data_IF_584791197068
#
_entry.id   IF_584791197068
#
_cell.length_a   1.000
_cell.length_b   1.000
_cell.length_c   1.000
_cell.angle_alpha   90.00
_cell.angle_beta   90.00
_cell.angle_gamma   90.00
#
_symmetry.space_group_name_H-M   'P 1'
#
loop_
_entity.id
_entity.type
_entity.pdbx_description
1 polymer ?
#
# COMPACT_ATOMS: atom_id res chain seq x y z
N UNK A 1 3.09 9.73 7.53
CA UNK A 1 3.47 8.59 6.31
C UNK A 1 3.62 7.34 7.24
N UNK A 2 3.17 5.70 6.29
CA UNK A 2 3.15 4.52 7.41
C UNK A 2 3.65 4.16 6.08
N UNK A 3 4.88 2.94 6.27
CA UNK A 3 5.65 2.48 5.92
C UNK A 3 5.87 0.79 6.43
N UNK A 4 5.54 0.21 5.23
CA UNK A 4 5.49 -1.26 6.19
C UNK A 4 6.74 -2.30 4.91
N UNK A 5 7.38 -3.13 5.76
CA UNK A 5 7.32 -4.54 5.03
C UNK A 5 6.08 -5.07 4.28
N UNK A 6 5.89 -5.33 3.43
CA UNK A 6 4.59 -6.56 2.78
C UNK A 6 5.66 -7.83 2.41
N UNK A 7 5.08 -8.73 3.52
CA UNK A 7 5.04 -10.21 2.55
C UNK A 7 4.10 -10.25 1.80
N UNK A 8 4.26 -11.13 0.30
CA UNK A 8 3.70 -11.67 -0.77
C UNK A 8 3.54 -13.04 -0.96
N UNK A 9 2.35 -13.33 -0.69
CA UNK A 9 1.80 -15.07 -1.04
C UNK A 9 2.24 -15.86 -1.09
N UNK A 10 2.72 -15.97 -3.01
CA UNK A 10 3.88 -16.54 -3.14
C UNK A 10 5.39 -16.02 -3.14
N UNK A 11 5.55 -15.71 -1.40
CA UNK A 11 7.07 -15.36 -1.32
C UNK A 11 7.80 -14.00 -2.05
N UNK A 12 8.53 -13.35 -1.01
CA UNK A 12 9.30 -12.20 -1.12
C UNK A 12 8.51 -11.01 -0.63
N UNK A 13 9.26 -10.04 -0.22
CA UNK A 13 9.14 -8.57 -0.02
C UNK A 13 9.28 -7.48 -0.43
N UNK A 14 8.35 -6.30 -0.22
CA UNK A 14 8.94 -5.53 -0.59
C UNK A 14 8.36 -4.16 0.41
N UNK A 15 9.43 -2.64 0.26
CA UNK A 15 9.25 -2.10 1.84
C UNK A 15 8.12 -1.01 0.82
N UNK A 16 6.75 -0.93 1.46
CA UNK A 16 5.78 -0.34 0.72
C UNK A 16 4.79 0.77 1.62
N UNK A 17 4.52 2.00 0.94
CA UNK A 17 3.44 2.88 1.94
C UNK A 17 2.10 2.37 2.36
N UNK A 18 1.65 2.47 3.23
CA UNK A 18 0.22 1.85 3.48
C UNK A 18 -0.67 3.33 2.88
N UNK A 19 -1.65 2.80 2.34
CA UNK A 19 -2.56 4.15 1.95
C UNK A 19 -4.06 3.46 2.53
N UNK A 20 -5.09 4.64 2.73
CA UNK A 20 -6.53 4.18 2.87
C UNK A 20 -6.60 3.80 4.60
N UNK A 21 -5.34 4.22 5.47
CA UNK A 21 -6.36 3.84 6.85
C UNK A 21 -5.07 4.63 7.82
N UNK A 22 -5.30 5.26 9.19
CA UNK A 22 -4.93 5.70 10.29
C UNK A 22 -3.68 4.77 10.76
N UNK A 23 -2.95 5.29 11.50
CA UNK A 23 -1.36 4.30 12.26
C UNK A 23 -2.25 3.45 13.09
N UNK A 24 -3.60 3.80 13.90
CA UNK A 24 -4.15 3.33 14.69
C UNK A 24 -4.87 1.67 14.12
N UNK A 25 -5.23 2.13 12.91
CA UNK A 25 -6.00 0.93 12.26
C UNK A 25 -4.99 -0.24 11.45
N UNK A 26 -4.15 -0.02 11.92
CA UNK A 26 -3.38 -1.21 11.49
C UNK A 26 -1.98 -2.01 12.31
N UNK A 27 -1.94 -3.44 12.08
CA UNK A 27 -0.93 -4.13 12.86
C UNK A 27 0.08 -5.05 12.10
N UNK A 28 0.95 -5.68 12.00
CA UNK A 28 1.81 -6.47 12.19
C UNK A 28 0.96 -7.75 11.64
N UNK A 29 0.89 -8.39 10.36
CA UNK A 29 0.19 -9.69 9.86
C UNK A 29 -1.11 -9.30 9.55
N UNK A 30 -1.47 -8.07 9.72
CA UNK A 30 -2.62 -7.90 8.41
C UNK A 30 -3.06 -7.60 7.37
N UNK A 31 -3.96 -8.19 6.40
CA UNK A 31 -3.91 -8.63 5.29
C UNK A 31 -3.76 -7.28 4.41
N UNK A 32 -3.28 -6.75 3.53
CA UNK A 32 -3.35 -5.81 2.70
C UNK A 32 -3.78 -6.18 1.11
N UNK A 33 -3.90 -5.35 0.68
CA UNK A 33 -4.25 -5.59 -1.17
C UNK A 33 -3.01 -4.46 -1.85
N UNK A 34 -2.70 -4.74 -3.13
CA UNK A 34 -2.01 -3.59 -3.56
C UNK A 34 -3.12 -2.75 -4.47
N UNK A 35 -2.65 -1.17 -4.17
CA UNK A 35 -3.31 -0.45 -4.54
C UNK A 35 -2.21 0.21 -5.96
N UNK A 36 -2.77 0.56 -7.12
CA UNK A 36 -2.04 1.81 -7.82
C UNK A 36 -2.52 3.13 -7.91
N UNK A 37 -1.53 3.64 -7.87
CA UNK A 37 -1.45 5.06 -7.15
C UNK A 37 -0.82 6.06 -7.90
N UNK A 38 -1.40 7.41 -8.39
CA UNK A 38 -0.85 8.36 -9.32
C UNK A 38 0.33 8.91 -7.30
N UNK A 39 1.17 9.17 -7.97
CA UNK A 39 2.47 9.88 -6.65
C UNK A 39 2.45 11.07 -6.70
N UNK A 40 2.66 11.82 -7.92
CA UNK A 40 2.66 13.14 -8.48
C UNK A 40 3.01 13.20 -9.57
N UNK A 41 2.49 14.21 -10.19
CA UNK A 41 2.49 14.89 -11.75
C UNK A 41 4.13 15.97 -12.39
N UNK A 42 4.93 15.25 -12.87
CA UNK A 42 6.31 16.63 -13.50
C UNK A 42 6.37 16.48 -14.70
N UNK A 43 6.46 17.52 -15.31
CA UNK A 43 6.47 17.45 -16.67
C UNK A 43 5.58 17.21 -17.42
N UNK A 44 4.14 16.82 -16.64
CA UNK A 44 3.09 16.40 -18.19
C UNK A 44 2.80 14.70 -17.63
N UNK A 45 4.08 14.50 -17.04
CA UNK A 45 4.18 13.08 -16.81
C UNK A 45 3.10 12.54 -15.52
N UNK A 46 2.78 11.87 -15.06
CA UNK A 46 1.76 11.20 -14.41
C UNK A 46 2.63 9.84 -13.94
N UNK A 47 3.34 10.29 -12.73
CA UNK A 47 4.27 9.23 -11.86
C UNK A 47 3.43 8.07 -10.86
N UNK A 48 3.00 7.02 -11.45
CA UNK A 48 2.29 5.78 -10.57
C UNK A 48 2.96 5.40 -9.93
N UNK A 49 2.55 4.42 -8.79
CA UNK A 49 3.30 3.20 -8.19
C UNK A 49 2.38 2.52 -7.55
N UNK A 50 2.81 1.08 -7.21
CA UNK A 50 2.64 0.62 -6.19
C UNK A 50 2.42 0.97 -4.37
N UNK A 51 1.14 1.11 -4.04
CA UNK A 51 1.06 1.41 -2.80
C UNK A 51 -0.21 -0.07 -1.72
N UNK A 52 -0.03 -0.29 -0.67
CA UNK A 52 -0.72 -0.94 -0.51
C UNK A 52 -1.78 -0.41 0.80
N UNK A 53 -3.44 -1.34 0.26
CA UNK A 53 -4.16 -0.56 1.60
C UNK A 53 -4.68 -2.03 2.14
N UNK A 54 -5.37 -1.78 3.14
CA UNK A 54 -5.54 -3.03 4.19
C UNK A 54 -6.78 -3.77 3.88
N UNK A 55 -7.16 -5.00 3.67
CA UNK A 55 -8.54 -5.39 3.58
C UNK A 55 -9.51 -5.02 4.21
N UNK A 56 -10.33 -4.35 3.53
CA UNK A 56 -11.78 -4.13 4.40
C UNK A 56 -12.87 -4.86 3.50
N UNK A 57 -13.47 -5.60 4.84
CA UNK A 57 -14.53 -6.35 4.44
C UNK A 57 -15.49 -6.40 2.91
N UNK A 58 -15.78 -7.41 2.42
CA UNK A 58 -16.54 -7.24 1.21
C UNK A 58 -18.13 -7.09 2.20
N UNK A 59 -18.78 -5.35 1.04
CA UNK A 59 -19.97 -5.05 1.74
C UNK A 59 -20.72 -6.27 1.02
#
# INVERSE_FOLDING_TARGET
VVFAVVDFDGGGRAPLELADCGPDEIEVGMRVLPTFRRLFTADEIHNYFWKVAPVRGVR
#
